data_IF_985889681998
#
_entry.id   IF_985889681998
#
_cell.length_a   1.000
_cell.length_b   1.000
_cell.length_c   1.000
_cell.angle_alpha   90.00
_cell.angle_beta   90.00
_cell.angle_gamma   90.00
#
_symmetry.space_group_name_H-M   'P 1'
#
loop_
_entity.id
_entity.type
_entity.pdbx_description
1 polymer ?
#
# COMPACT_ATOMS: atom_id res chain seq x y z
N UNK A 1 0.98 18.73 -11.65
CA UNK A 1 1.05 18.34 -10.25
C UNK A 1 2.13 18.97 -9.99
N UNK A 2 2.21 18.94 -8.50
CA UNK A 2 3.48 19.62 -8.17
C UNK A 2 4.59 18.43 -7.05
N UNK A 3 5.92 17.95 -6.96
CA UNK A 3 6.94 17.17 -6.80
C UNK A 3 7.52 17.75 -5.78
N UNK A 4 8.03 16.72 -4.94
CA UNK A 4 8.98 17.03 -3.85
C UNK A 4 9.89 15.92 -3.26
N UNK A 5 10.72 15.98 -2.78
CA UNK A 5 11.95 14.64 -2.74
C UNK A 5 11.25 14.49 -1.15
N UNK A 6 11.36 12.90 -0.98
CA UNK A 6 10.59 12.19 -0.08
C UNK A 6 12.22 12.13 1.08
N UNK A 7 11.95 13.42 1.84
CA UNK A 7 13.61 13.17 2.79
C UNK A 7 14.63 12.77 1.95
N UNK A 8 16.00 12.37 2.54
CA UNK A 8 16.70 11.64 1.67
C UNK A 8 16.75 10.45 0.69
N UNK A 9 15.75 9.97 0.46
CA UNK A 9 15.43 8.53 0.20
C UNK A 9 15.75 8.59 -1.26
N UNK A 10 15.98 9.66 -2.03
CA UNK A 10 15.73 10.06 -3.36
C UNK A 10 14.39 9.51 -4.18
N UNK A 11 13.29 9.25 -3.61
CA UNK A 11 12.29 9.03 -4.20
C UNK A 11 11.49 10.71 -4.54
N UNK A 12 11.32 11.04 -5.43
CA UNK A 12 10.62 12.47 -5.90
C UNK A 12 8.75 11.48 -6.15
N UNK A 13 8.60 12.50 -5.20
CA UNK A 13 6.83 11.89 -5.35
C UNK A 13 5.99 13.87 -5.19
N UNK A 14 4.41 13.22 -5.65
CA UNK A 14 3.49 13.90 -5.75
C UNK A 14 3.67 14.38 -4.43
N UNK A 15 3.26 15.63 -4.22
CA UNK A 15 2.87 16.44 -3.18
C UNK A 15 1.08 16.35 -2.45
N UNK A 16 -0.25 15.28 -3.23
CA UNK A 16 -0.84 14.63 -3.04
C UNK A 16 -0.39 12.92 -3.38
N UNK A 17 -1.03 12.46 -2.32
CA UNK A 17 -1.01 10.62 -2.56
C UNK A 17 -2.12 10.17 -2.46
N UNK A 18 -2.27 9.38 -3.19
CA UNK A 18 -3.47 8.19 -2.72
C UNK A 18 -3.20 7.16 -1.81
N UNK A 19 -4.30 7.44 -1.23
CA UNK A 19 -4.68 6.49 0.03
C UNK A 19 -5.90 5.85 -0.31
N UNK A 20 -5.18 4.55 -0.16
CA UNK A 20 -6.08 2.94 -0.69
C UNK A 20 -7.16 2.49 0.60
N UNK A 21 -7.41 2.69 1.45
CA UNK A 21 -8.02 2.25 2.09
C UNK A 21 -9.56 2.03 2.04
N UNK A 22 -10.08 3.14 1.74
CA UNK A 22 -11.12 3.17 0.70
C UNK A 22 -11.64 1.73 -0.25
N UNK A 23 -10.57 1.47 -0.85
CA UNK A 23 -10.97 0.55 -1.99
C UNK A 23 -10.64 -0.54 -1.45
N UNK A 24 -10.37 -1.14 -0.29
CA UNK A 24 -10.21 -2.40 0.88
C UNK A 24 -11.26 -3.52 0.53
N UNK A 25 -12.53 -2.41 0.95
CA UNK A 25 -13.95 -2.86 0.75
C UNK A 25 -14.68 -3.67 2.48
N UNK A 26 -13.59 -3.11 3.74
CA UNK A 26 -13.51 -3.09 4.53
C UNK A 26 -14.82 -2.09 5.45
N UNK A 27 -14.08 -1.27 5.91
CA UNK A 27 -14.85 0.03 6.62
C UNK A 27 -15.90 0.86 5.92
N UNK A 28 -15.87 0.88 4.21
CA UNK A 28 -16.33 1.99 3.73
C UNK A 28 -16.87 1.33 3.09
N UNK A 29 -17.67 -0.21 3.21
CA UNK A 29 -18.00 -0.84 2.32
C UNK A 29 -17.25 -1.26 0.78
N UNK A 30 -18.29 -2.15 0.33
CA UNK A 30 -17.84 -2.52 -1.17
C UNK A 30 -17.70 -1.44 -1.84
N UNK A 31 -16.14 -1.90 -3.00
CA UNK A 31 -15.88 -1.05 -3.93
C UNK A 31 -16.00 -1.70 -4.95
N UNK A 32 -16.80 -1.94 -6.19
CA UNK A 32 -16.54 -2.97 -7.50
C UNK A 32 -14.66 -2.67 -8.14
N UNK A 33 -14.25 -3.81 -8.43
CA UNK A 33 -13.26 -3.73 -9.05
C UNK A 33 -12.37 -2.71 -10.27
N UNK A 34 -13.60 -2.66 -10.81
CA UNK A 34 -13.15 -1.68 -11.90
C UNK A 34 -13.38 -0.30 -11.69
N UNK A 35 -14.04 0.31 -10.75
CA UNK A 35 -14.13 1.33 -10.25
C UNK A 35 -12.71 1.67 -9.81
N UNK A 36 -11.99 0.65 -8.62
CA UNK A 36 -10.83 0.80 -8.19
C UNK A 36 -10.01 0.74 -9.03
N UNK A 37 -9.95 0.35 -9.99
CA UNK A 37 -8.62 0.42 -11.08
C UNK A 37 -8.94 1.56 -11.81
N UNK A 38 -9.88 2.32 -12.39
CA UNK A 38 -10.25 3.41 -13.01
C UNK A 38 -10.14 4.51 -11.70
N UNK A 39 -10.14 4.22 -10.14
CA UNK A 39 -9.47 5.67 -10.12
C UNK A 39 -8.23 5.87 -9.83
N UNK A 40 -7.25 5.08 -9.48
CA UNK A 40 -5.97 4.87 -9.26
C UNK A 40 -5.30 5.20 -10.74
N UNK A 41 -6.11 4.82 -12.27
CA UNK A 41 -5.21 5.16 -12.96
C UNK A 41 -5.64 6.68 -13.77
N UNK A 42 -6.80 7.06 -13.44
CA UNK A 42 -6.99 8.36 -12.94
C UNK A 42 -6.37 9.83 -12.19
N UNK A 43 -5.58 8.86 -10.91
CA UNK A 43 -5.18 9.56 -9.86
C UNK A 43 -3.53 9.52 -11.31
N UNK A 44 -3.10 8.74 -11.28
CA UNK A 44 -1.60 8.60 -12.20
C UNK A 44 -2.10 9.59 -13.18
N UNK A 45 -3.17 9.28 -14.08
CA UNK A 45 -2.86 10.40 -15.41
C UNK A 45 -3.27 11.93 -14.69
N UNK A 46 -3.78 12.12 -13.59
CA UNK A 46 -3.22 13.37 -12.77
C UNK A 46 -2.13 14.12 -12.49
N UNK A 47 -1.47 12.58 -12.91
CA UNK A 47 0.25 13.13 -11.91
C UNK A 47 0.65 12.96 -10.59
N UNK A 48 -0.42 11.90 -10.18
CA UNK A 48 -0.16 11.78 -8.54
C UNK A 48 0.49 10.25 -8.71
N UNK A 49 2.18 10.01 -7.89
CA UNK A 49 2.53 9.15 -8.10
C UNK A 49 2.91 8.78 -7.01
N UNK A 50 2.41 8.72 -5.81
CA UNK A 50 2.88 8.42 -4.93
C UNK A 50 1.38 7.44 -4.14
N UNK A 51 1.29 5.96 -3.99
CA UNK A 51 0.16 5.45 -4.02
C UNK A 51 0.46 4.93 -2.37
N UNK A 52 -0.35 5.19 -1.52
CA UNK A 52 -0.57 4.55 0.01
C UNK A 52 -1.71 3.47 0.16
N UNK A 53 -0.81 2.08 0.89
CA UNK A 53 -1.96 1.09 1.30
C UNK A 53 -1.09 0.42 2.49
N UNK A 54 -2.02 -0.55 3.01
CA UNK A 54 -1.51 -1.47 3.82
C UNK A 54 -2.61 -3.19 3.98
N UNK A 55 -1.59 -3.64 4.56
CA UNK A 55 -1.96 -5.12 4.51
C UNK A 55 -3.32 -5.47 5.34
N UNK A 56 -4.00 -4.11 6.25
CA UNK A 56 -5.11 -4.55 7.31
C UNK A 56 -5.99 -3.20 6.80
N UNK A 57 -5.91 -3.07 5.51
CA UNK A 57 -6.91 -2.29 4.61
C UNK A 57 -7.64 -3.15 3.76
N UNK A 58 -8.47 -4.44 4.41
CA UNK A 58 -9.50 -5.05 3.64
C UNK A 58 -8.75 -5.68 2.48
N UNK A 59 -9.08 -5.51 1.55
CA UNK A 59 -8.44 -6.44 0.30
C UNK A 59 -7.83 -5.16 -0.66
N UNK A 60 -7.34 -4.31 -0.07
CA UNK A 60 -7.03 -3.15 -0.93
C UNK A 60 -5.28 -3.80 -1.67
N UNK A 61 -4.61 -4.38 -1.17
CA UNK A 61 -3.12 -4.20 -1.82
C UNK A 61 -3.68 -5.52 -2.87
N UNK A 62 -4.68 -6.70 -2.77
CA UNK A 62 -4.65 -7.31 -3.96
C UNK A 62 -5.45 -6.47 -5.11
N UNK A 63 -6.51 -5.56 -4.76
CA UNK A 63 -7.20 -4.71 -6.02
C UNK A 63 -5.99 -3.92 -6.36
N UNK A 64 -4.54 -3.62 -5.51
CA UNK A 64 -4.08 -2.38 -6.25
C UNK A 64 -3.00 -3.34 -6.78
N UNK A 65 -2.65 -4.97 -6.67
CA UNK A 65 -2.10 -5.54 -7.63
C UNK A 65 -2.10 -5.81 -8.66
N UNK A 66 -3.61 -5.88 -9.00
CA UNK A 66 -4.23 -5.86 -10.34
C UNK A 66 -4.74 -4.55 -10.86
N UNK A 67 -4.63 -3.48 -10.66
CA UNK A 67 -4.48 -1.77 -10.55
C UNK A 67 -3.57 -1.64 -11.30
N UNK A 68 -2.38 -2.11 -11.05
CA UNK A 68 -1.24 -1.47 -10.98
C UNK A 68 -0.26 -2.76 -12.18
N UNK A 69 -0.96 -3.64 -12.68
CA UNK A 69 -0.77 -3.88 -14.11
C UNK A 69 -0.78 -3.36 -15.40
N UNK A 70 0.79 -3.25 -15.76
CA UNK A 70 1.51 -2.44 -16.38
C UNK A 70 2.10 -1.26 -16.51
N UNK A 71 1.53 -0.63 -15.10
CA UNK A 71 1.94 0.97 -15.06
C UNK A 71 2.26 0.74 -13.56
N UNK A 72 3.09 -0.26 -13.03
CA UNK A 72 3.87 -0.49 -11.66
C UNK A 72 4.66 0.57 -11.39
N UNK A 73 5.95 0.77 -12.38
CA UNK A 73 6.77 1.73 -12.63
C UNK A 73 6.61 3.03 -12.85
N UNK A 74 5.64 3.80 -13.05
CA UNK A 74 5.00 4.71 -12.99
C UNK A 74 4.68 5.39 -11.52
N UNK A 75 4.67 4.21 -10.46
CA UNK A 75 4.34 4.89 -9.18
C UNK A 75 5.42 4.72 -7.86
N UNK A 76 5.64 5.06 -6.92
CA UNK A 76 5.97 5.23 -5.74
C UNK A 76 4.97 4.29 -4.58
N UNK A 77 4.96 3.26 -4.89
CA UNK A 77 3.75 2.27 -3.79
C UNK A 77 4.47 1.71 -2.30
N UNK A 78 3.87 2.77 -1.62
CA UNK A 78 4.20 2.34 -0.17
C UNK A 78 3.32 1.52 0.78
N UNK A 79 3.35 0.04 1.51
CA UNK A 79 2.89 -0.26 2.23
C UNK A 79 3.49 -0.12 3.85
N UNK A 80 2.88 -1.22 4.14
CA UNK A 80 2.68 -1.42 6.08
C UNK A 80 3.49 -2.64 6.71
N UNK A 81 4.15 -2.65 7.55
CA UNK A 81 4.09 -3.61 8.78
C UNK A 81 4.15 -3.12 9.82
N UNK A 82 3.63 -4.67 10.64
CA UNK A 82 3.70 -4.16 12.28
C UNK A 82 1.77 -4.19 12.88
N UNK A 83 0.77 -4.65 11.90
CA UNK A 83 -0.06 -5.49 12.01
C UNK A 83 -0.26 -6.49 11.18
N UNK A 84 -0.44 -7.74 12.49
CA UNK A 84 -0.59 -9.28 11.81
C UNK A 84 -1.95 -9.15 11.93
N UNK A 85 -3.12 -9.55 10.65
CA UNK A 85 -4.43 -9.80 10.91
C UNK A 85 -4.27 -11.59 10.72
N UNK A 86 -5.27 -12.35 11.31
CA UNK A 86 -5.86 -13.59 11.43
C UNK A 86 -7.07 -13.70 12.10
N UNK A 87 -8.25 -15.02 11.81
CA UNK A 87 -9.03 -15.02 12.14
C UNK A 87 -9.64 -15.06 13.37
N UNK A 88 -10.25 -14.01 13.92
CA UNK A 88 -10.58 -13.49 15.21
C UNK A 88 -9.89 -12.38 15.86
N UNK A 89 -9.21 -11.71 14.86
CA UNK A 89 -8.45 -10.59 15.39
C UNK A 89 -7.03 -9.73 14.91
N UNK A 90 -6.29 -8.99 15.49
CA UNK A 90 -5.34 -8.69 14.83
C UNK A 90 -4.23 -8.37 16.21
N UNK A 91 -2.98 -8.35 16.19
CA UNK A 91 -1.85 -8.08 17.02
C UNK A 91 -0.31 -7.43 15.91
N UNK A 92 0.13 -6.63 17.35
CA UNK A 92 1.01 -5.69 16.66
C UNK A 92 2.75 -6.80 16.73
N UNK A 93 3.32 -6.85 15.96
CA UNK A 93 4.80 -7.49 15.97
C UNK A 93 5.81 -6.98 14.83
N UNK A 94 7.03 -6.30 15.09
CA UNK A 94 7.61 -5.93 14.61
C UNK A 94 9.03 -6.56 15.04
N UNK A 95 9.41 -7.97 15.01
CA UNK A 95 10.70 -8.63 15.02
C UNK A 95 10.88 -8.71 13.50
N UNK A 96 12.16 -8.48 13.15
CA UNK A 96 12.93 -8.62 11.97
C UNK A 96 12.55 -9.97 11.14
N UNK A 97 11.66 -11.22 11.48
CA UNK A 97 11.35 -12.10 10.91
C UNK A 97 9.86 -12.01 10.25
N UNK A 98 9.23 -11.43 11.46
CA UNK A 98 7.64 -11.00 10.96
C UNK A 98 7.36 -10.00 10.32
N UNK A 99 8.37 -8.81 10.14
CA UNK A 99 8.67 -7.58 9.16
C UNK A 99 8.68 -8.33 7.50
N UNK A 100 9.71 -9.49 7.36
CA UNK A 100 10.10 -10.09 6.16
C UNK A 100 9.01 -10.92 5.80
N UNK A 101 8.28 -11.75 6.65
CA UNK A 101 7.19 -12.12 6.24
C UNK A 101 6.19 -11.05 5.99
N UNK A 102 5.52 -10.50 6.53
CA UNK A 102 4.58 -9.53 6.03
C UNK A 102 5.29 -8.87 4.91
N UNK A 103 6.49 -8.25 4.66
CA UNK A 103 6.73 -7.87 3.43
C UNK A 103 6.77 -8.91 2.23
N UNK A 104 7.08 -10.33 2.01
CA UNK A 104 6.48 -11.38 1.26
C UNK A 104 4.54 -11.45 0.73
N UNK A 105 4.37 -11.72 1.97
CA UNK A 105 3.09 -11.54 2.19
C UNK A 105 2.11 -10.16 1.39
N UNK A 106 2.73 -9.04 1.24
CA UNK A 106 2.37 -7.93 0.45
C UNK A 106 2.78 -7.72 -0.66
N UNK A 107 3.94 -8.36 -0.97
CA UNK A 107 4.71 -8.41 -2.48
C UNK A 107 3.74 -9.39 -3.12
N UNK A 108 3.56 -10.58 -2.41
CA UNK A 108 2.42 -11.22 -3.18
C UNK A 108 1.10 -11.34 -3.77
N UNK A 109 0.66 -10.50 -2.72
CA UNK A 109 -0.91 -9.74 -3.06
C UNK A 109 -1.03 -8.37 -3.98
N UNK A 110 0.02 -7.51 -3.93
CA UNK A 110 0.48 -6.61 -4.74
C UNK A 110 1.17 -6.86 -5.84
N UNK A 111 1.33 -8.46 -6.09
CA UNK A 111 1.61 -8.72 -6.98
C UNK A 111 3.05 -7.83 -7.79
N UNK A 112 3.49 -7.56 -7.35
CA UNK A 112 5.23 -6.86 -7.72
C UNK A 112 6.14 -7.89 -6.75
N UNK A 113 7.17 -7.67 -7.23
CA UNK A 113 8.77 -7.97 -6.61
C UNK A 113 9.53 -7.04 -6.03
N UNK A 114 9.07 -5.70 -5.94
CA UNK A 114 9.32 -4.52 -5.19
C UNK A 114 8.86 -3.50 -4.02
N UNK A 115 8.53 -3.33 -3.41
CA UNK A 115 8.10 -2.05 -2.56
C UNK A 115 9.16 -1.06 -2.39
N UNK A 116 8.28 0.56 -2.77
CA UNK A 116 9.13 1.50 -3.23
C UNK A 116 9.47 2.29 -1.66
N UNK A 117 8.45 2.24 -0.81
CA UNK A 117 8.19 2.69 0.41
C UNK A 117 8.09 1.03 1.88
N UNK A 118 8.49 0.79 2.72
CA UNK A 118 7.93 0.24 3.77
C UNK A 118 7.65 0.74 5.03
N UNK A 119 6.93 1.02 5.42
CA UNK A 119 6.81 1.83 6.91
C UNK A 119 6.03 0.67 7.96
N UNK A 120 6.33 1.45 9.05
CA UNK A 120 5.94 0.87 10.51
C UNK A 120 4.66 1.60 10.47
N UNK A 121 3.60 0.57 10.52
CA UNK A 121 1.91 1.06 10.65
C UNK A 121 1.43 1.22 12.26
N UNK A 122 2.15 0.54 13.01
CA UNK A 122 1.89 0.98 14.77
C UNK A 122 3.14 0.66 15.33
N UNK A 123 3.16 0.92 16.60
CA UNK A 123 4.02 0.51 17.12
C UNK A 123 4.33 -0.82 17.99
N UNK A 124 5.35 -1.76 17.73
CA UNK A 124 5.13 -2.51 18.89
C UNK A 124 6.10 -2.51 20.20
N UNK A 125 4.90 -2.46 21.65
CA UNK A 125 5.46 -2.22 22.78
C UNK A 125 6.66 -3.09 23.40
N UNK A 126 6.78 -4.26 22.85
CA UNK A 126 8.06 -5.32 23.23
C UNK A 126 9.19 -5.47 22.22
N UNK A 127 9.19 -4.18 21.64
CA UNK A 127 10.46 -4.36 20.23
C UNK A 127 11.45 -3.49 20.63
#
# INVERSE_FOLDING_TARGET
MKYVNFGNSGLQVSRISLGTWALGSDFYGEVELKSAIDTLHAAVDCGINLVDTAPNYGNSEEVLGKALAGIRDKVVLATKCGCLKYPGGSYKLLTPVSMRLQLEESLRRLNTDYIDLYQIHYPDKNS
#
